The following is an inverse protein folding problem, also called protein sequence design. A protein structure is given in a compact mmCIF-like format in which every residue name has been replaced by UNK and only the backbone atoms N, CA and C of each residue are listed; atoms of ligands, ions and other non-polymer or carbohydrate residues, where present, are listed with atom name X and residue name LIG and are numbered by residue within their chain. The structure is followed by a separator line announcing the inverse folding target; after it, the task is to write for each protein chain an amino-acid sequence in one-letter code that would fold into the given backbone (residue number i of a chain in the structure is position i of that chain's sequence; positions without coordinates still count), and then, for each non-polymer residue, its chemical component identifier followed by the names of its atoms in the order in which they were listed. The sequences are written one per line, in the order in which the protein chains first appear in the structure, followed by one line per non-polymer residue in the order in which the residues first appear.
data_IF_264424440133
#
_entry.id   IF_264424440133
#
_cell.length_a   1.000
_cell.length_b   1.000
_cell.length_c   1.000
_cell.angle_alpha   90.00
_cell.angle_beta   90.00
_cell.angle_gamma   90.00
#
_symmetry.space_group_name_H-M   'P 1'
#
loop_
_entity.id
_entity.type
_entity.pdbx_description
1 polymer ?
#
# COMPACT_ATOMS: atom_id res chain seq x y z
N UNK A 1 -9.23 15.09 -8.35
CA UNK A 1 -9.04 14.32 -6.99
C UNK A 1 -7.50 13.91 -7.07
N UNK A 2 -6.54 13.82 -5.96
CA UNK A 2 -5.38 13.64 -5.83
C UNK A 2 -5.27 12.51 -4.74
N UNK A 3 -4.42 11.73 -4.82
CA UNK A 3 -4.09 10.91 -3.86
C UNK A 3 -2.97 9.73 -3.79
N UNK A 4 -2.52 9.41 -3.26
CA UNK A 4 -0.57 9.12 -2.40
C UNK A 4 -1.07 7.53 -2.37
N UNK A 5 0.00 6.64 -3.18
CA UNK A 5 0.37 5.47 -2.80
C UNK A 5 2.52 5.25 -2.33
N UNK A 6 2.20 4.48 -1.52
CA UNK A 6 3.56 4.73 -0.97
C UNK A 6 4.03 3.04 -1.25
N UNK A 7 4.77 2.58 -2.38
CA UNK A 7 4.91 1.58 -2.95
C UNK A 7 6.44 1.34 -3.28
N UNK A 8 7.11 0.05 -3.05
CA UNK A 8 8.52 -0.01 -3.87
C UNK A 8 8.68 0.13 -4.97
N UNK A 9 9.66 0.51 -5.63
CA UNK A 9 9.85 1.09 -6.74
C UNK A 9 9.62 0.19 -8.03
N UNK A 10 10.20 -1.12 -7.50
CA UNK A 10 9.91 -2.45 -8.70
C UNK A 10 7.92 -2.45 -8.96
N UNK A 11 7.57 -1.56 -8.30
CA UNK A 11 6.08 -2.14 -8.50
C UNK A 11 5.39 0.02 -8.92
N UNK A 12 5.89 0.58 -8.80
CA UNK A 12 5.67 1.82 -9.16
C UNK A 12 4.48 2.13 -10.17
N UNK A 13 5.09 1.55 -11.23
CA UNK A 13 4.38 1.84 -12.68
C UNK A 13 3.37 1.50 -13.00
N UNK A 14 3.02 -0.29 -11.90
CA UNK A 14 1.99 -1.12 -12.19
C UNK A 14 0.59 -0.52 -10.65
N UNK A 15 -0.47 -0.50 -11.89
CA UNK A 15 -1.68 0.19 -10.50
C UNK A 15 -2.62 -1.20 -10.30
N UNK A 16 -2.17 -1.76 -9.72
CA UNK A 16 -2.89 -3.49 -9.19
C UNK A 16 -2.80 -3.73 -8.07
N UNK A 17 -3.63 -4.14 -7.23
CA UNK A 17 -3.95 -4.38 -6.31
C UNK A 17 -3.81 -5.88 -5.55
N UNK A 18 -2.69 -6.49 -6.74
CA UNK A 18 -2.42 -8.19 -6.51
C UNK A 18 -1.65 -7.82 -5.30
N UNK A 19 -1.06 -7.58 -4.51
CA UNK A 19 -0.30 -7.34 -2.88
C UNK A 19 -1.18 -7.56 -2.03
N UNK A 20 -2.21 -6.94 -1.73
CA UNK A 20 -3.27 -7.21 -1.64
C UNK A 20 -4.17 -8.14 -0.89
N UNK A 21 -4.34 -9.09 -2.66
CA UNK A 21 -5.18 -9.88 -2.44
C UNK A 21 -3.94 -11.08 -2.19
N UNK A 22 -3.05 -11.28 -2.79
CA UNK A 22 -2.39 -12.52 -1.89
C UNK A 22 -2.33 -12.63 -0.83
N UNK A 23 -2.09 -11.52 0.19
CA UNK A 23 -2.19 -11.56 1.56
C UNK A 23 -3.20 -11.31 2.69
N UNK A 24 -4.11 -10.36 1.77
CA UNK A 24 -5.08 -9.62 2.69
C UNK A 24 -4.51 -8.89 3.20
N UNK A 25 -5.28 -7.57 3.47
CA UNK A 25 -5.24 -6.51 4.23
C UNK A 25 -6.87 -5.78 5.23
N UNK A 26 -6.44 -4.97 5.33
CA UNK A 26 -7.63 -4.57 7.08
C UNK A 26 -8.79 -4.51 5.90
N UNK A 27 -8.92 -4.34 5.17
CA UNK A 27 -10.30 -3.71 4.39
C UNK A 27 -10.38 -4.61 3.28
N UNK A 28 -9.34 -5.76 2.65
CA UNK A 28 -9.90 -6.84 1.90
C UNK A 28 -9.60 -7.87 2.36
N UNK A 29 -10.25 -9.19 1.83
CA UNK A 29 -9.58 -10.31 2.12
C UNK A 29 -9.04 -11.31 0.86
N UNK A 30 -8.26 -11.82 1.50
CA UNK A 30 -7.03 -13.06 0.54
C UNK A 30 -8.17 -13.05 -0.98
N UNK A 31 -7.60 -13.33 -1.83
CA UNK A 31 -8.08 -13.34 -3.52
C UNK A 31 -8.97 -11.83 -3.76
N UNK A 32 -9.34 -10.62 -3.00
CA UNK A 32 -10.20 -9.73 -3.45
C UNK A 32 -8.77 -8.64 -3.70
N UNK A 33 -9.01 -8.04 -4.79
CA UNK A 33 -7.78 -6.66 -5.14
C UNK A 33 -8.37 -5.50 -4.56
N UNK A 34 -7.35 -4.77 -4.09
CA UNK A 34 -8.03 -3.61 -3.82
C UNK A 34 -6.08 -2.84 -3.50
N UNK A 35 -6.25 -1.75 -3.90
CA UNK A 35 -5.31 -0.53 -4.13
C UNK A 35 -5.46 0.48 -2.89
N UNK A 36 -4.42 0.78 -1.75
CA UNK A 36 -4.67 1.60 -0.85
C UNK A 36 -3.95 2.92 -1.43
N UNK A 37 -4.32 3.68 -0.91
CA UNK A 37 -3.93 4.92 -1.29
C UNK A 37 -4.47 5.95 0.15
N UNK A 38 -3.66 7.08 0.19
CA UNK A 38 -4.08 8.46 0.96
C UNK A 38 -4.37 9.64 0.64
N UNK A 39 -4.95 10.70 1.12
CA UNK A 39 -5.43 12.36 1.22
C UNK A 39 -4.17 12.66 0.64
N UNK A 40 -3.05 12.67 1.15
CA UNK A 40 -1.54 13.03 1.34
C UNK A 40 -0.36 12.28 1.52
N UNK A 41 0.38 13.16 1.25
CA UNK A 41 1.90 12.09 1.26
C UNK A 41 2.55 11.81 2.58
N UNK A 42 2.58 12.32 3.83
CA UNK A 42 2.35 12.48 5.09
C UNK A 42 1.26 10.98 5.84
N UNK A 43 0.47 10.94 5.39
CA UNK A 43 -0.34 10.21 5.57
C UNK A 43 0.37 8.32 5.32
N UNK A 44 0.84 8.54 4.12
CA UNK A 44 0.76 7.20 3.33
C UNK A 44 2.39 6.93 4.19
N UNK A 45 2.92 7.61 4.23
CA UNK A 45 4.69 7.83 4.94
C UNK A 45 4.15 7.16 6.50
N UNK A 46 3.06 7.77 7.24
CA UNK A 46 2.31 7.06 8.03
C UNK A 46 2.07 5.86 8.57
N UNK A 47 1.26 5.24 7.56
CA UNK A 47 0.38 4.31 7.62
C UNK A 47 1.95 2.99 7.33
N UNK A 48 3.11 3.42 7.00
CA UNK A 48 3.99 2.94 6.41
C UNK A 48 4.93 2.38 7.54
N UNK A 49 5.08 3.67 7.79
CA UNK A 49 5.99 4.06 9.49
C UNK A 49 5.57 3.08 10.85
N UNK A 50 4.16 2.70 11.00
CA UNK A 50 3.05 2.58 12.07
C UNK A 50 2.89 1.40 11.71
N UNK A 51 3.22 0.59 10.83
CA UNK A 51 2.57 -0.58 10.39
C UNK A 51 3.78 -1.83 10.08
N UNK A 52 5.21 -1.44 9.99
CA UNK A 52 6.10 -1.83 9.13
C UNK A 52 7.47 -1.77 10.12
N UNK A 53 8.20 -2.46 9.85
CA UNK A 53 9.43 -2.59 11.23
C UNK A 53 10.05 -1.77 9.93
N UNK A 54 11.37 -1.36 10.48
CA UNK A 54 12.85 -0.69 9.47
C UNK A 54 13.19 -1.70 8.43
N UNK A 55 12.79 -3.05 8.87
CA UNK A 55 13.67 -3.90 8.10
C UNK A 55 12.50 -4.47 6.73
N UNK A 56 11.35 -4.00 7.06
CA UNK A 56 10.37 -4.25 5.92
C UNK A 56 9.80 -2.99 5.21
N UNK A 57 10.58 -1.26 5.59
CA UNK A 57 10.17 -0.44 4.90
C UNK A 57 10.33 -0.96 3.30
N UNK A 58 9.04 0.24 2.32
CA UNK A 58 9.51 0.11 1.03
C UNK A 58 10.70 0.57 0.48
#
# INVERSE_FOLDING_TARGET
MEVFRLVRQKYSYELSGAGSAMNGARWNSKGVEMIYTSINRSLAMAEVLVHFTAATLP
#
